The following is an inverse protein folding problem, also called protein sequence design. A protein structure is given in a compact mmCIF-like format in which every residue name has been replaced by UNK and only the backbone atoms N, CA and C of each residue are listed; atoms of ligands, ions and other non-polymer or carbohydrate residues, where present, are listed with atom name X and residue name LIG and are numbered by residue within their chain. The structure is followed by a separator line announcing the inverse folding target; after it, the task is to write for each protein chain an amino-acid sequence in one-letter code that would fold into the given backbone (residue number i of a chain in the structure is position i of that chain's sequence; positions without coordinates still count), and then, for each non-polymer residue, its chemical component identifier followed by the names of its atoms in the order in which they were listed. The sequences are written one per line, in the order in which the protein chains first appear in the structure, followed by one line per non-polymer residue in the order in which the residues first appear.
data_IF_625946294383
#
_entry.id   IF_625946294383
#
_cell.length_a   1.000
_cell.length_b   1.000
_cell.length_c   1.000
_cell.angle_alpha   90.00
_cell.angle_beta   90.00
_cell.angle_gamma   90.00
#
_symmetry.space_group_name_H-M   'P 1'
#
loop_
_entity.id
_entity.type
_entity.pdbx_description
1 polymer ?
#
# COMPACT_ATOMS: atom_id res chain seq x y z
N UNK A 1 -0.62 -0.39 12.51
CA UNK A 1 0.29 -0.57 11.33
C UNK A 1 0.14 -1.13 10.02
N UNK A 2 1.08 -1.13 8.89
CA UNK A 2 0.08 -1.54 7.60
C UNK A 2 1.67 -1.32 6.35
N UNK A 3 1.17 -2.78 5.71
CA UNK A 3 2.43 -2.95 4.49
C UNK A 3 2.81 -4.49 4.78
N UNK A 4 3.91 -4.61 3.98
CA UNK A 4 4.39 -6.18 4.10
C UNK A 4 4.54 -7.05 5.15
N UNK A 5 4.62 -6.35 6.37
CA UNK A 5 4.97 -6.82 8.01
C UNK A 5 3.85 -7.36 8.39
N UNK A 6 3.07 -6.77 8.41
CA UNK A 6 1.55 -6.82 9.31
C UNK A 6 0.66 -8.08 8.05
N UNK A 7 0.90 -7.74 7.07
CA UNK A 7 0.41 -9.10 5.74
C UNK A 7 1.08 -10.32 5.93
N UNK A 8 2.50 -10.72 5.88
CA UNK A 8 3.33 -11.65 6.08
C UNK A 8 3.44 -12.36 7.65
N UNK A 9 3.13 -11.04 8.53
CA UNK A 9 3.32 -11.64 9.88
C UNK A 9 2.13 -11.16 10.86
N UNK A 10 1.07 -11.34 10.34
CA UNK A 10 -0.27 -10.62 11.19
C UNK A 10 -0.19 -10.94 12.58
N UNK A 11 0.12 -12.18 13.07
CA UNK A 11 -0.21 -12.32 14.80
C UNK A 11 1.33 -11.38 15.41
N UNK A 12 2.29 -11.25 14.82
CA UNK A 12 3.49 -10.91 15.94
C UNK A 12 3.36 -8.85 15.44
N UNK A 13 3.08 -8.55 14.27
CA UNK A 13 2.41 -7.32 14.04
C UNK A 13 1.30 -6.89 15.02
N UNK A 14 0.28 -7.49 15.07
CA UNK A 14 -0.88 -7.33 16.26
C UNK A 14 -0.52 -7.57 17.67
N UNK A 15 0.30 -8.18 18.10
CA UNK A 15 0.85 -8.51 19.40
C UNK A 15 1.47 -6.62 19.95
N UNK A 16 2.29 -5.93 18.81
CA UNK A 16 2.74 -4.73 18.96
C UNK A 16 2.11 -3.55 18.86
N UNK A 17 0.35 -3.50 18.20
CA UNK A 17 -0.24 -2.75 17.59
C UNK A 17 -2.11 -3.35 17.72
N UNK A 18 -2.41 -2.20 18.38
CA UNK A 18 -4.23 -2.10 18.27
C UNK A 18 -4.61 -2.62 17.11
N UNK A 19 -3.90 -1.97 16.00
CA UNK A 19 -4.84 -1.92 14.47
C UNK A 19 -3.59 -2.97 13.32
N UNK A 20 -4.06 -3.48 12.55
CA UNK A 20 -3.25 -3.88 11.30
C UNK A 20 -3.85 -3.39 10.22
N UNK A 21 -3.49 -3.08 9.03
CA UNK A 21 -3.91 -3.32 8.00
C UNK A 21 -2.95 -3.99 6.62
N UNK A 22 -3.82 -4.95 6.41
CA UNK A 22 -2.90 -6.83 5.15
C UNK A 22 -3.28 -6.24 4.03
N UNK A 23 -2.69 -6.22 2.99
CA UNK A 23 -2.45 -6.14 1.54
C UNK A 23 -2.76 -4.79 0.99
N UNK A 24 -2.76 -4.37 0.12
CA UNK A 24 -3.48 -2.94 -0.15
C UNK A 24 -3.98 -2.02 0.58
N UNK A 25 -4.00 -0.77 1.62
CA UNK A 25 -4.04 -0.31 2.65
C UNK A 25 -5.11 0.65 1.74
N UNK A 26 -5.23 1.36 0.64
CA UNK A 26 -5.73 2.95 0.10
C UNK A 26 -7.69 2.27 0.78
N UNK A 27 -8.25 1.67 0.36
CA UNK A 27 -9.58 1.88 1.01
C UNK A 27 -9.47 0.62 2.58
N UNK A 28 -8.83 -0.43 2.53
CA UNK A 28 -9.27 -1.11 4.04
C UNK A 28 -8.64 0.17 4.89
N UNK A 29 -7.76 1.25 5.06
CA UNK A 29 -7.21 2.12 5.43
C UNK A 29 -8.47 3.03 6.00
N UNK A 30 -8.87 3.43 5.30
CA UNK A 30 -10.27 4.13 5.55
C UNK A 30 -11.53 3.26 5.52
N UNK A 31 -12.14 2.42 4.91
CA UNK A 31 -13.35 1.40 5.95
C UNK A 31 -12.98 1.41 7.11
N UNK A 32 -11.87 0.89 8.00
CA UNK A 32 -11.12 0.72 9.02
C UNK A 32 -11.76 2.33 9.95
N UNK A 33 -11.08 3.23 9.36
CA UNK A 33 -10.98 4.55 10.11
C UNK A 33 -12.62 5.03 10.04
N UNK A 34 -13.73 4.96 9.46
CA UNK A 34 -14.97 5.34 9.03
C UNK A 34 -15.71 4.23 10.23
N UNK A 35 -15.54 3.01 10.48
CA UNK A 35 -15.84 1.74 11.15
C UNK A 35 -15.59 2.38 12.53
N UNK A 36 -14.14 2.90 13.21
CA UNK A 36 -14.04 3.21 14.35
C UNK A 36 -14.64 4.72 14.82
N UNK A 37 -14.72 5.40 13.96
CA UNK A 37 -15.20 7.17 14.01
C UNK A 37 -16.77 6.45 14.42
N UNK A 38 -17.39 5.65 13.43
CA UNK A 38 -19.13 5.78 13.60
C UNK A 38 -19.12 4.30 14.53
N UNK A 39 -18.45 3.99 14.85
CA UNK A 39 -18.78 2.64 16.18
C UNK A 39 -19.78 2.18 15.34
N UNK A 40 -19.60 1.27 13.59
CA UNK A 40 -20.62 0.76 13.37
C UNK A 40 -20.22 -0.86 13.23
N UNK A 41 -18.78 -0.91 13.54
CA UNK A 41 -18.39 -2.87 14.22
C UNK A 41 -17.39 -2.91 12.20
N UNK A 42 -16.35 -3.98 12.55
CA UNK A 42 -15.79 -4.35 11.42
C UNK A 42 -15.99 -5.66 10.24
N UNK A 43 -17.22 -5.74 10.40
CA UNK A 43 -17.80 -7.35 10.21
C UNK A 43 -17.62 -7.31 8.31
N UNK A 44 -17.63 -6.16 7.96
CA UNK A 44 -17.85 -6.17 6.14
C UNK A 44 -16.34 -5.82 5.57
N UNK A 45 -14.74 -5.47 7.04
CA UNK A 45 -13.88 -4.96 6.59
C UNK A 45 -12.90 -6.04 6.26
N UNK A 46 -12.26 -5.96 5.06
CA UNK A 46 -11.23 -7.46 4.74
C UNK A 46 -9.92 -6.86 5.03
N UNK A 47 -9.01 -7.84 5.49
CA UNK A 47 -7.63 -7.25 5.66
C UNK A 47 -7.15 -6.03 6.82
N UNK A 48 -7.88 -6.53 7.67
CA UNK A 48 -7.63 -6.25 8.96
C UNK A 48 -7.39 -6.71 10.15
N UNK A 49 -6.65 -6.52 11.15
CA UNK A 49 -6.81 -6.95 12.60
C UNK A 49 -6.55 -6.21 13.49
N UNK A 50 -7.47 -6.71 14.92
CA UNK A 50 -7.45 -5.61 15.96
C UNK A 50 -7.87 -7.10 17.23
N UNK A 51 -7.63 -6.59 18.13
CA UNK A 51 -8.01 -6.87 19.58
C UNK A 51 -8.06 -8.54 19.16
N UNK A 52 -6.78 -9.20 18.88
CA UNK A 52 -6.33 -10.76 18.41
C UNK A 52 -7.38 -11.26 17.41
N UNK A 53 -7.80 -10.62 16.83
CA UNK A 53 -9.26 -11.01 15.85
C UNK A 53 -8.14 -10.61 14.31
N UNK A 54 -8.17 -11.83 13.39
CA UNK A 54 -7.67 -11.46 12.35
C UNK A 54 -8.89 -11.73 10.83
N UNK A 55 -8.68 -10.80 10.70
CA UNK A 55 -9.69 -11.00 9.22
C UNK A 55 -8.84 -10.72 7.77
N UNK A 56 -8.85 -11.72 6.87
CA UNK A 56 -7.89 -11.97 6.06
C UNK A 56 -8.26 -10.98 5.32
N UNK A 57 -7.32 -10.69 3.90
CA UNK A 57 -7.77 -9.85 2.65
C UNK A 57 -8.35 -10.61 1.97
N UNK A 58 -9.40 -10.27 1.19
CA UNK A 58 -10.02 -11.16 -0.10
C UNK A 58 -10.57 -10.10 -0.91
N UNK A 59 -10.33 -8.73 -1.09
CA UNK A 59 -10.86 -7.91 -2.37
C UNK A 59 -9.55 -7.14 -2.19
N UNK A 60 -9.00 -6.57 -3.84
CA UNK A 60 -8.36 -5.76 -3.87
C UNK A 60 -8.67 -4.73 -5.07
N UNK A 61 -8.67 -3.74 -5.41
CA UNK A 61 -8.76 -2.52 -6.10
C UNK A 61 -8.60 -2.87 -7.28
N UNK A 62 -9.42 -3.39 -8.37
CA UNK A 62 -9.31 -3.92 -9.75
C UNK A 62 -8.99 -2.75 -10.58
N UNK A 63 -9.25 -1.87 -10.28
CA UNK A 63 -8.71 -0.56 -11.27
C UNK A 63 -8.03 0.69 -10.88
N UNK A 64 -6.68 0.52 -10.76
CA UNK A 64 -5.42 1.16 -9.86
C UNK A 64 -5.66 2.49 -10.49
N UNK A 65 -6.14 2.75 -11.88
CA UNK A 65 -6.33 4.32 -12.62
C UNK A 65 -7.04 5.41 -11.51
N UNK A 66 -7.89 4.19 -10.64
CA UNK A 66 -9.12 4.81 -9.36
C UNK A 66 -8.05 5.55 -8.23
N UNK A 67 -7.01 5.35 -8.36
CA UNK A 67 -5.91 5.53 -7.21
C UNK A 67 -5.38 7.04 -7.04
N UNK A 68 -5.72 7.88 -6.47
CA UNK A 68 -5.04 9.48 -6.35
C UNK A 68 -3.32 9.33 -6.26
N UNK A 69 -2.69 10.25 -7.26
CA UNK A 69 -1.32 10.16 -7.02
C UNK A 69 -0.87 10.62 -5.79
N UNK A 70 0.35 10.19 -5.45
CA UNK A 70 0.43 10.21 -3.83
C UNK A 70 0.64 11.55 -3.59
N UNK A 71 0.30 12.10 -2.90
CA UNK A 71 0.51 13.51 -2.09
C UNK A 71 1.92 14.16 -1.83
N UNK A 72 2.77 14.20 -2.32
CA UNK A 72 3.99 14.50 -2.01
C UNK A 72 4.35 15.69 -1.63
N UNK A 73 3.64 16.65 -2.08
CA UNK A 73 3.35 18.27 -1.37
C UNK A 73 3.19 18.42 0.51
N UNK A 74 2.06 17.23 0.85
CA UNK A 74 2.45 17.15 2.62
C UNK A 74 4.00 16.23 3.03
N UNK A 75 4.65 15.54 2.46
CA UNK A 75 5.97 15.50 2.50
C UNK A 75 7.13 16.18 2.37
N UNK A 76 8.17 16.45 3.68
CA UNK A 76 9.49 16.81 4.11
C UNK A 76 10.53 15.81 2.46
N UNK A 77 10.10 15.97 1.60
CA UNK A 77 11.11 15.43 0.39
C UNK A 77 12.01 15.62 0.55
N UNK A 78 12.74 16.72 0.94
CA UNK A 78 14.38 17.18 0.68
C UNK A 78 14.79 16.47 2.15
N UNK A 79 14.25 16.42 3.25
CA UNK A 79 14.75 15.52 4.52
C UNK A 79 15.07 14.13 4.43
N UNK A 80 14.00 13.39 3.70
CA UNK A 80 14.04 11.85 3.03
C UNK A 80 15.88 12.17 2.30
N UNK A 81 16.13 12.49 1.50
CA UNK A 81 17.37 13.27 0.71
C UNK A 81 18.34 13.21 1.88
N UNK A 82 18.38 14.17 2.49
CA UNK A 82 19.47 14.81 3.57
C UNK A 82 19.67 13.25 4.27
N UNK A 83 18.60 11.99 4.68
CA UNK A 83 18.74 11.38 5.58
C UNK A 83 19.29 9.96 4.75
N UNK A 84 19.89 10.05 3.71
CA UNK A 84 20.15 9.16 2.42
C UNK A 84 19.16 8.16 2.37
N UNK A 85 17.82 8.40 1.92
CA UNK A 85 16.83 7.03 1.92
C UNK A 85 16.65 7.37 0.76
N UNK A 86 17.41 8.01 -0.73
CA UNK A 86 17.55 7.65 -1.87
C UNK A 86 17.93 6.41 -1.96
N UNK A 87 16.64 5.86 -2.81
CA UNK A 87 16.76 4.46 -3.70
C UNK A 87 17.25 4.34 -4.92
N UNK A 88 17.95 5.75 -5.45
CA UNK A 88 18.73 5.83 -6.54
C UNK A 88 19.63 4.95 -7.06
N UNK A 89 19.29 4.51 -8.32
CA UNK A 89 21.04 4.05 -8.98
C UNK A 89 21.59 4.67 -9.00
N UNK A 90 22.04 6.04 -9.18
CA UNK A 90 22.97 6.99 -9.21
C UNK A 90 23.46 7.34 -8.06
N UNK A 91 22.95 7.19 -6.65
CA UNK A 91 23.39 7.29 -5.56
C UNK A 91 22.79 8.35 -4.99
N UNK A 92 22.74 9.30 -4.00
CA UNK A 92 21.80 10.18 -3.75
C UNK A 92 21.07 11.04 -4.36
N UNK A 93 20.70 11.03 -5.87
CA UNK A 93 19.73 11.61 -6.45
C UNK A 93 17.87 11.79 -5.88
N UNK A 94 17.71 12.98 -6.32
CA UNK A 94 15.99 12.84 -6.08
C UNK A 94 15.11 11.33 -6.84
N UNK A 95 14.47 10.69 -6.42
CA UNK A 95 13.78 10.00 -6.64
C UNK A 95 12.47 8.71 -6.41
N UNK A 96 11.59 8.93 -7.23
CA UNK A 96 10.33 8.50 -6.83
C UNK A 96 9.82 7.63 -7.28
N UNK A 97 9.25 7.34 -6.73
CA UNK A 97 8.61 5.42 -6.88
C UNK A 97 7.07 5.62 -7.49
N UNK A 98 6.62 4.99 -8.77
CA UNK A 98 5.42 4.67 -8.98
C UNK A 98 5.15 3.43 -9.56
N UNK A 99 3.96 2.98 -9.54
CA UNK A 99 3.69 1.70 -9.75
C UNK A 99 2.80 1.65 -11.47
N UNK A 100 3.23 0.76 -11.72
CA UNK A 100 2.90 0.28 -13.35
C UNK A 100 1.98 -0.42 -13.59
N UNK A 101 1.78 -1.45 -12.25
CA UNK A 101 0.99 -2.66 -12.24
C UNK A 101 1.04 -3.23 -10.54
N UNK A 102 0.30 -3.91 -9.69
CA UNK A 102 0.14 -4.53 -8.76
C UNK A 102 -0.58 -6.32 -8.87
N UNK A 103 0.09 -6.91 -8.33
CA UNK A 103 -0.47 -8.62 -8.13
C UNK A 103 0.96 -8.92 -9.08
N UNK A 104 1.36 -10.62 -8.87
CA UNK A 104 1.57 -11.55 -9.64
C UNK A 104 0.98 -12.68 -9.56
N UNK A 105 0.82 -13.40 -10.41
CA UNK A 105 0.56 -14.66 -10.96
C UNK A 105 1.51 -15.66 -10.69
N UNK A 106 2.58 -15.22 -10.82
CA UNK A 106 3.29 -16.51 -9.86
C UNK A 106 3.37 -17.05 -8.42
N UNK A 107 3.68 -18.57 -8.51
CA UNK A 107 3.73 -18.91 -7.33
C UNK A 107 4.75 -19.28 -6.89
N UNK A 108 5.88 -18.35 -6.73
CA UNK A 108 7.18 -18.66 -6.07
C UNK A 108 7.47 -18.80 -4.59
N UNK A 109 7.54 -19.76 -4.51
CA UNK A 109 7.57 -20.64 -3.32
C UNK A 109 8.46 -19.71 -1.95
N UNK A 110 9.59 -18.54 -2.11
CA UNK A 110 10.12 -17.68 -1.65
C UNK A 110 9.47 -16.33 -1.84
N UNK A 111 8.47 -15.81 -2.58
CA UNK A 111 7.88 -14.49 -2.51
C UNK A 111 6.70 -14.15 -2.00
N UNK A 112 6.86 -13.11 -1.40
CA UNK A 112 5.35 -12.71 -0.70
C UNK A 112 4.43 -11.54 -1.62
N UNK A 113 4.86 -11.00 -2.85
CA UNK A 113 4.33 -10.31 -3.54
C UNK A 113 3.31 -10.52 -4.05
N UNK A 114 2.48 -11.57 -3.78
CA UNK A 114 1.14 -12.16 -4.12
C UNK A 114 0.24 -11.87 -2.47
N UNK A 115 0.41 -11.84 -1.53
CA UNK A 115 0.16 -12.04 -0.29
C UNK A 115 -0.14 -10.72 -0.24
N UNK A 116 0.46 -9.56 -0.88
CA UNK A 116 0.26 -8.01 -0.11
C UNK A 116 -0.71 -7.50 -1.65
N UNK A 117 -0.29 -7.67 -3.16
CA UNK A 117 -1.33 -7.42 -3.77
C UNK A 117 -1.75 -8.40 -4.49
N UNK A 118 -2.19 -10.16 -4.13
CA UNK A 118 -2.58 -10.74 -4.81
C UNK A 118 -2.31 -11.25 -6.25
N UNK A 119 -2.72 -12.46 -6.37
CA UNK A 119 -2.12 -13.08 -7.93
C UNK A 119 -2.96 -12.65 -9.25
N UNK A 120 -3.97 -11.50 -9.15
CA UNK A 120 -4.27 -11.01 -10.59
C UNK A 120 -3.29 -10.13 -10.72
N UNK A 121 -2.28 -9.74 -12.37
CA UNK A 121 -1.75 -9.17 -12.64
C UNK A 121 -2.76 -7.70 -13.15
N UNK A 122 -2.69 -6.70 -12.46
CA UNK A 122 -3.46 -5.41 -12.09
C UNK A 122 -3.11 -4.43 -12.77
N UNK A 123 -2.66 -3.70 -13.82
CA UNK A 123 -2.06 -2.77 -14.63
C UNK A 123 -2.84 -1.26 -14.62
N UNK A 124 -2.29 0.03 -14.89
CA UNK A 124 -2.51 1.07 -15.27
C UNK A 124 -2.93 1.37 -16.80
N UNK A 125 -3.62 2.26 -16.53
CA UNK A 125 -3.39 3.03 -18.47
C UNK A 125 -2.32 3.53 -18.29
N UNK A 126 -1.52 3.59 -19.77
CA UNK A 126 -0.39 4.41 -20.18
C UNK A 126 -0.67 5.52 -19.46
N UNK A 127 -1.74 6.26 -20.06
CA UNK A 127 -2.10 7.98 -20.08
C UNK A 127 -2.11 8.41 -18.43
N UNK A 128 -2.23 7.27 -17.57
CA UNK A 128 -2.49 7.71 -16.21
C UNK A 128 -1.30 7.17 -15.50
N UNK A 129 0.02 6.43 -16.34
CA UNK A 129 1.14 6.27 -16.07
C UNK A 129 2.14 7.51 -16.52
N UNK A 130 1.31 7.98 -17.86
CA UNK A 130 2.12 9.26 -17.99
C UNK A 130 2.19 10.50 -17.72
N UNK A 131 0.48 10.27 -16.94
CA UNK A 131 -0.03 11.81 -16.07
C UNK A 131 0.84 11.99 -14.90
N UNK A 132 1.25 10.71 -13.89
CA UNK A 132 1.43 11.18 -12.93
C UNK A 132 3.13 10.79 -13.41
N UNK A 133 3.69 10.53 -13.88
CA UNK A 133 5.33 11.27 -14.51
C UNK A 133 5.50 12.76 -14.78
N UNK A 134 4.25 13.52 -15.13
CA UNK A 134 4.28 14.61 -15.64
C UNK A 134 3.89 15.44 -14.50
N UNK A 135 3.34 15.03 -14.00
CA UNK A 135 3.03 15.22 -12.22
C UNK A 135 4.14 15.78 -11.92
N UNK A 136 4.61 14.21 -11.63
CA UNK A 136 6.23 14.57 -10.41
C UNK A 136 7.08 15.19 -10.98
N UNK A 137 7.05 15.71 -11.95
CA UNK A 137 8.59 16.82 -13.15
C UNK A 137 7.91 18.13 -13.16
N UNK A 138 6.40 18.17 -13.05
CA UNK A 138 6.33 19.56 -12.92
C UNK A 138 6.24 20.35 -11.37
N UNK A 139 5.92 19.58 -10.73
CA UNK A 139 5.36 20.35 -9.42
C UNK A 139 6.58 19.57 -8.27
#
# INVERSE_FOLDING_TARGET
MGGNYPTNSPQEALSVSDYIVMGEGEETLYKLLRAIEEDIGFNEITGIGYKGYIIPKKDYIQDLDTIPFPDYKKLDIERYYELGMSQSLEGNKRFFTLFTSRGCPNQCIYCSAHNVFGYKNRVRSIENVLSEIDWLIKD
#
